data_IF_370873719585
#
_entry.id   IF_370873719585
#
_cell.length_a   1.000
_cell.length_b   1.000
_cell.length_c   1.000
_cell.angle_alpha   90.00
_cell.angle_beta   90.00
_cell.angle_gamma   90.00
#
_symmetry.space_group_name_H-M   'P 1'
#
loop_
_entity.id
_entity.type
_entity.pdbx_description
1 polymer ?
#
# COMPACT_ATOMS: atom_id res chain seq x y z
N UNK A 1 -5.07 9.25 -9.89
CA UNK A 1 -4.97 9.83 -9.02
C UNK A 1 -3.72 8.63 -8.30
N UNK A 2 -3.07 9.31 -7.49
CA UNK A 2 -1.76 8.71 -6.28
C UNK A 2 -2.54 8.88 -5.27
N UNK A 3 -2.36 7.91 -4.32
CA UNK A 3 -2.40 8.01 -2.45
C UNK A 3 -1.14 8.34 -2.34
N UNK A 4 -1.14 9.04 -0.95
CA UNK A 4 0.31 9.84 -0.54
C UNK A 4 0.45 9.31 0.84
N UNK A 5 1.18 7.86 0.67
CA UNK A 5 2.45 7.25 0.28
C UNK A 5 2.04 6.53 -1.23
N UNK A 6 2.82 6.67 -1.93
CA UNK A 6 2.10 5.87 -3.46
C UNK A 6 1.91 4.57 -2.83
N UNK A 7 0.68 3.64 -3.15
CA UNK A 7 1.13 2.23 -3.15
C UNK A 7 1.66 1.33 -4.01
N UNK A 8 1.88 0.14 -3.86
CA UNK A 8 2.27 -1.01 -4.68
C UNK A 8 2.02 -0.92 -5.83
N UNK A 9 2.61 -1.68 -6.68
CA UNK A 9 2.40 -1.12 -8.51
C UNK A 9 2.03 -0.08 -8.80
N UNK A 10 1.07 -0.47 -10.00
CA UNK A 10 0.54 0.56 -11.08
C UNK A 10 -0.82 1.26 -10.21
N UNK A 11 -0.88 2.19 -10.43
CA UNK A 11 -1.81 3.32 -8.90
C UNK A 11 -3.08 3.52 -10.13
N UNK A 12 -4.14 2.95 -9.98
CA UNK A 12 -5.70 3.94 -10.48
C UNK A 12 -6.18 4.10 -9.39
N UNK A 13 -7.29 5.39 -9.47
CA UNK A 13 -8.01 5.93 -8.30
C UNK A 13 -8.91 5.80 -8.55
N UNK A 14 -10.26 5.70 -7.51
CA UNK A 14 -11.47 6.41 -7.65
C UNK A 14 -12.19 6.56 -6.42
N UNK A 15 -12.99 6.26 -5.45
CA UNK A 15 -13.49 6.80 -4.40
C UNK A 15 -12.70 6.82 -3.46
N UNK A 16 -11.38 7.01 -3.26
CA UNK A 16 -10.47 6.75 -1.83
C UNK A 16 -9.95 5.20 -1.85
N UNK A 17 -10.04 4.74 -3.41
CA UNK A 17 -9.80 3.07 -2.97
C UNK A 17 -8.48 3.45 -4.78
N UNK A 18 -7.42 2.84 -4.44
CA UNK A 18 -6.48 2.07 -5.44
C UNK A 18 -6.17 0.79 -5.95
N UNK A 19 -6.01 0.64 -7.21
CA UNK A 19 -5.95 -0.70 -7.76
C UNK A 19 -4.43 -0.85 -7.52
N UNK A 20 -3.80 -1.88 -7.32
CA UNK A 20 -2.35 -2.21 -6.78
C UNK A 20 -2.08 -3.66 -7.65
N UNK A 21 -1.32 -3.14 -8.73
CA UNK A 21 -1.17 -4.45 -9.90
C UNK A 21 0.31 -5.00 -9.35
N UNK A 22 0.20 -6.06 -8.55
CA UNK A 22 1.49 -6.94 -8.11
C UNK A 22 1.62 -8.47 -9.09
N UNK A 23 2.78 -8.85 -8.57
CA UNK A 23 3.17 -9.97 -9.16
C UNK A 23 1.93 -11.25 -9.27
N UNK A 24 1.50 -10.77 -8.15
CA UNK A 24 0.92 -12.42 -8.18
C UNK A 24 -1.04 -11.98 -8.40
N UNK A 25 -1.35 -10.59 -8.97
CA UNK A 25 -2.85 -10.28 -9.09
C UNK A 25 -2.83 -8.93 -8.85
N UNK A 26 -4.24 -8.41 -8.75
CA UNK A 26 -4.42 -7.30 -8.58
C UNK A 26 -5.04 -6.93 -7.17
N UNK A 27 -4.83 -5.82 -6.48
CA UNK A 27 -5.40 -6.05 -5.01
C UNK A 27 -6.46 -4.46 -5.28
N UNK A 28 -6.82 -4.13 -4.36
CA UNK A 28 -7.89 -2.81 -4.12
C UNK A 28 -7.72 -2.36 -2.53
N UNK A 29 -7.28 -0.98 -2.53
CA UNK A 29 -6.88 -0.68 -1.14
C UNK A 29 -6.55 0.42 -0.98
N UNK A 30 -5.86 1.16 0.60
CA UNK A 30 -5.40 2.53 0.19
C UNK A 30 -4.33 2.44 1.35
N UNK A 31 -2.94 3.35 0.70
CA UNK A 31 -1.97 3.32 1.66
C UNK A 31 -2.23 5.12 2.60
N UNK A 32 -1.93 4.89 4.03
CA UNK A 32 -2.38 6.16 5.06
C UNK A 32 -0.74 6.34 5.59
N UNK A 33 -0.85 7.43 6.00
CA UNK A 33 0.72 8.23 6.71
C UNK A 33 0.00 9.50 7.60
N UNK A 34 0.19 8.93 8.77
CA UNK A 34 -0.42 9.81 9.81
C UNK A 34 1.31 9.72 10.70
N UNK A 35 1.21 11.16 11.35
CA UNK A 35 2.66 11.05 12.48
C UNK A 35 2.75 10.20 12.90
N UNK A 36 4.06 9.18 13.31
CA UNK A 36 4.20 8.18 13.87
C UNK A 36 3.53 6.93 13.07
N UNK A 37 3.03 7.13 12.09
CA UNK A 37 1.84 5.73 11.49
C UNK A 37 2.46 5.76 10.29
N UNK A 38 2.52 4.63 9.11
CA UNK A 38 2.27 3.98 7.91
C UNK A 38 1.73 2.92 8.02
N UNK A 39 0.72 2.87 6.76
CA UNK A 39 -0.98 1.82 6.68
C UNK A 39 -1.11 1.41 5.10
N UNK A 40 -1.37 0.04 5.13
CA UNK A 40 -1.76 -0.18 4.21
C UNK A 40 -2.88 -1.12 4.62
N UNK A 41 -4.16 -1.06 3.69
CA UNK A 41 -5.33 -1.85 3.57
C UNK A 41 -5.55 -2.18 2.72
N UNK A 42 -5.65 -3.42 2.09
CA UNK A 42 -6.38 -3.72 0.78
C UNK A 42 -6.98 -5.55 0.85
N UNK A 43 -7.63 -5.70 -0.12
CA UNK A 43 -8.43 -6.68 -0.75
C UNK A 43 -7.97 -7.79 -2.07
N UNK A 44 -8.73 -8.18 -2.47
CA UNK A 44 -8.57 -8.92 -3.80
C UNK A 44 -10.60 -8.72 -4.21
N UNK A 45 -10.44 -8.52 -5.45
CA UNK A 45 -11.71 -7.85 -5.74
C UNK A 45 -12.68 -8.84 -5.54
N UNK A 46 -12.59 -9.79 -5.22
CA UNK A 46 -14.19 -11.06 -4.29
C UNK A 46 -14.16 -10.81 -3.66
N UNK A 47 -12.83 -10.26 -2.58
CA UNK A 47 -13.58 -10.06 -1.32
C UNK A 47 -13.04 -11.03 -0.82
N UNK A 48 -12.53 -12.15 -0.87
CA UNK A 48 -11.55 -13.61 -0.22
C UNK A 48 -10.59 -13.16 0.69
N UNK A 49 -9.79 -12.35 0.27
CA UNK A 49 -8.78 -11.73 0.89
C UNK A 49 -8.18 -10.42 1.21
N UNK A 50 -7.57 -10.35 2.63
CA UNK A 50 -8.03 -9.03 2.82
C UNK A 50 -6.18 -9.08 3.22
N UNK A 51 -5.65 -7.98 3.27
CA UNK A 51 -4.11 -7.91 4.31
C UNK A 51 -4.55 -6.50 4.69
N UNK A 52 -3.42 -6.19 5.74
CA UNK A 52 -3.59 -5.04 7.06
C UNK A 52 -1.91 -4.68 7.19
N UNK A 53 -1.01 -4.01 6.82
CA UNK A 53 -0.18 -3.85 7.35
C UNK A 53 0.15 -2.19 7.98
N UNK A 54 0.56 -2.59 9.17
CA UNK A 54 0.61 -1.26 10.17
C UNK A 54 1.55 -1.29 10.79
N UNK A 55 2.83 -0.22 10.12
CA UNK A 55 4.08 0.02 11.05
C UNK A 55 4.14 1.28 12.23
N UNK A 56 4.75 1.41 13.12
CA UNK A 56 4.87 2.70 14.45
C UNK A 56 5.68 3.40 13.81
N UNK A 57 5.92 3.82 12.83
CA UNK A 57 6.98 5.13 12.24
C UNK A 57 6.07 5.34 10.66
N UNK A 58 6.33 7.09 10.96
CA UNK A 58 5.87 7.63 9.64
C UNK A 58 7.07 7.61 8.45
N UNK A 59 6.82 6.66 7.83
CA UNK A 59 7.58 6.39 6.35
C UNK A 59 7.19 7.24 5.14
N UNK A 60 7.78 7.66 4.23
CA UNK A 60 7.54 8.32 3.24
C UNK A 60 9.04 8.68 2.28
N UNK A 61 8.71 8.57 1.05
CA UNK A 61 10.05 9.00 0.08
C UNK A 61 10.58 9.94 0.28
N UNK A 62 10.27 10.92 1.35
CA UNK A 62 11.56 12.08 1.89
C UNK A 62 12.04 11.45 3.08
N UNK A 63 10.93 10.88 4.00
CA UNK A 63 11.30 10.59 5.56
C UNK A 63 12.27 9.55 5.69
N UNK A 64 12.06 8.30 4.73
CA UNK A 64 12.78 7.00 4.87
C UNK A 64 13.00 6.27 3.33
N UNK A 65 13.25 6.84 2.42
CA UNK A 65 12.86 5.53 1.28
C UNK A 65 13.83 4.24 1.33
N UNK A 66 14.89 3.77 2.13
CA UNK A 66 15.24 2.63 2.08
C UNK A 66 14.13 1.66 3.00
N UNK A 67 13.41 2.16 3.93
CA UNK A 67 12.43 1.47 4.26
C UNK A 67 11.48 1.46 3.89
N UNK A 68 11.18 2.65 2.93
CA UNK A 68 9.81 2.51 2.19
C UNK A 68 9.79 1.72 1.05
N UNK A 69 10.60 1.14 0.39
CA UNK A 69 11.25 0.70 -0.86
C UNK A 69 11.13 -1.15 -0.16
N UNK A 70 11.64 -1.67 1.19
CA UNK A 70 11.49 -2.41 2.00
C UNK A 70 9.89 -2.74 1.80
N UNK A 71 9.66 -1.97 2.67
CA UNK A 71 8.23 -2.16 3.35
C UNK A 71 7.08 -2.41 2.02
N UNK A 72 7.44 -2.54 1.17
CA UNK A 72 6.83 -2.17 -0.78
C UNK A 72 6.74 -3.05 -1.04
N UNK A 73 8.11 -3.93 -0.74
CA UNK A 73 8.89 -5.28 -1.36
C UNK A 73 7.86 -6.29 -0.71
N UNK A 74 7.79 -6.00 0.71
CA UNK A 74 7.00 -6.80 1.44
C UNK A 74 5.67 -7.26 1.13
N UNK A 75 5.15 -5.77 1.06
CA UNK A 75 3.75 -5.88 0.90
C UNK A 75 2.77 -6.27 -0.70
N UNK A 76 3.84 -6.40 -1.47
CA UNK A 76 4.00 -7.14 -2.63
C UNK A 76 3.72 -8.91 -2.82
N UNK A 77 4.91 -9.54 -1.95
CA UNK A 77 4.95 -10.57 -1.38
C UNK A 77 3.82 -11.17 -0.92
N UNK A 78 2.89 -10.60 0.14
CA UNK A 78 1.90 -11.25 0.40
C UNK A 78 0.49 -11.26 -0.03
N UNK A 79 0.67 -10.46 -1.22
CA UNK A 79 -0.26 -10.32 -1.85
C UNK A 79 -0.16 -10.93 -3.52
#
# INVERSE_FOLDING_TARGET
GSSEPAGPGRNRAGLGVFSYATRCGTVYGHTGNFPGYTQLAAGTKDGKRSLTVSLTSQVNSATNPRLLANLRELQEDFV
#
